data_IF_240574507928
#
_entry.id   IF_240574507928
#
_cell.length_a   1.000
_cell.length_b   1.000
_cell.length_c   1.000
_cell.angle_alpha   90.00
_cell.angle_beta   90.00
_cell.angle_gamma   90.00
#
_symmetry.space_group_name_H-M   'P 1'
#
loop_
_entity.id
_entity.type
_entity.pdbx_description
1 polymer ?
#
# COMPACT_ATOMS: atom_id res chain seq x y z
N UNK A 1 6.45 0.26 -21.74
CA UNK A 1 5.59 -0.73 -22.29
C UNK A 1 4.13 -0.51 -22.81
N UNK A 2 3.35 -1.33 -23.55
CA UNK A 2 2.44 -1.05 -24.88
C UNK A 2 2.01 -2.29 -24.38
N UNK A 3 0.58 -1.73 -24.20
CA UNK A 3 -0.96 -2.33 -24.24
C UNK A 3 -1.63 -3.19 -25.34
N UNK A 4 -0.57 -4.50 -25.51
CA UNK A 4 -0.16 -5.33 -26.68
C UNK A 4 0.10 -6.67 -26.17
N UNK A 5 -0.54 -7.57 -26.72
CA UNK A 5 0.13 -9.18 -26.57
C UNK A 5 1.44 -9.57 -26.88
N UNK A 6 2.40 -8.60 -27.54
CA UNK A 6 3.46 -8.70 -27.58
C UNK A 6 4.38 -7.93 -27.47
N UNK A 7 4.06 -7.02 -26.60
CA UNK A 7 5.15 -6.10 -26.20
C UNK A 7 6.89 -6.60 -25.43
N UNK A 8 7.35 -5.76 -26.68
CA UNK A 8 9.22 -6.13 -26.48
C UNK A 8 9.71 -5.86 -25.58
N UNK A 9 8.98 -5.13 -24.58
CA UNK A 9 10.14 -5.14 -23.48
C UNK A 9 10.02 -6.20 -22.97
N UNK A 10 11.21 -5.86 -22.02
CA UNK A 10 12.36 -7.13 -21.19
C UNK A 10 11.00 -7.83 -20.24
N UNK A 11 10.62 -7.25 -19.27
CA UNK A 11 9.38 -7.89 -18.13
C UNK A 11 8.59 -8.46 -18.99
N UNK A 12 8.06 -8.17 -20.26
CA UNK A 12 6.66 -8.66 -21.23
C UNK A 12 7.41 -10.08 -21.94
N UNK A 13 8.62 -9.64 -22.10
CA UNK A 13 9.19 -10.98 -23.30
C UNK A 13 9.62 -12.52 -21.93
N UNK A 14 10.37 -12.28 -20.31
CA UNK A 14 10.10 -12.92 -19.63
C UNK A 14 8.94 -13.50 -19.30
N UNK A 15 7.75 -12.36 -19.17
CA UNK A 15 6.47 -13.22 -18.51
C UNK A 15 6.04 -14.36 -19.57
N UNK A 16 6.05 -13.89 -20.76
CA UNK A 16 5.83 -14.76 -21.78
C UNK A 16 6.61 -15.98 -21.61
N UNK A 17 8.10 -15.73 -21.74
CA UNK A 17 8.87 -17.37 -21.58
C UNK A 17 8.41 -18.19 -20.60
N UNK A 18 7.40 -17.43 -19.37
CA UNK A 18 6.92 -18.09 -18.57
C UNK A 18 5.90 -18.46 -18.59
N UNK A 19 5.19 -18.57 -20.20
CA UNK A 19 3.75 -19.39 -19.81
C UNK A 19 2.28 -17.82 -19.96
N UNK A 20 2.80 -17.38 -19.83
CA UNK A 20 1.78 -15.99 -19.52
C UNK A 20 1.52 -15.02 -20.89
N UNK A 21 0.50 -15.71 -21.47
CA UNK A 21 -0.36 -14.98 -22.39
C UNK A 21 -0.54 -14.01 -23.04
N UNK A 22 -0.96 -12.92 -21.38
CA UNK A 22 -1.62 -11.68 -21.92
C UNK A 22 -0.56 -10.61 -20.46
N UNK A 23 0.82 -10.63 -20.19
CA UNK A 23 1.20 -10.07 -19.50
C UNK A 23 0.93 -8.41 -18.78
N UNK A 24 0.29 -7.16 -20.10
CA UNK A 24 -0.58 -6.44 -19.47
C UNK A 24 -1.88 -6.27 -19.14
N UNK A 25 -2.29 -7.39 -19.11
CA UNK A 25 -3.36 -7.40 -18.19
C UNK A 25 -3.14 -7.11 -16.89
N UNK A 26 -2.07 -8.32 -16.15
CA UNK A 26 -2.09 -8.48 -14.95
C UNK A 26 -1.63 -6.94 -14.09
N UNK A 27 -0.99 -6.00 -15.56
CA UNK A 27 -0.08 -4.50 -15.58
C UNK A 27 -1.42 -3.73 -15.02
N UNK A 28 -2.58 -4.03 -16.30
CA UNK A 28 -3.42 -3.39 -15.81
C UNK A 28 -4.62 -3.25 -14.39
N UNK A 29 -4.31 -4.75 -13.77
CA UNK A 29 -5.21 -4.79 -12.65
C UNK A 29 -4.60 -4.45 -11.25
N UNK A 30 -3.01 -4.79 -11.34
CA UNK A 30 -2.27 -3.93 -10.58
C UNK A 30 -2.03 -2.40 -10.38
N UNK A 31 -2.76 -1.74 -11.58
CA UNK A 31 -2.47 -0.73 -11.58
C UNK A 31 -3.92 0.09 -11.06
N UNK A 32 -5.14 -0.84 -11.47
CA UNK A 32 -6.61 -0.38 -10.78
C UNK A 32 -6.51 -0.72 -8.81
N UNK A 33 -5.30 -1.94 -9.04
CA UNK A 33 -5.23 -1.73 -7.32
C UNK A 33 -4.35 -0.95 -6.80
N UNK A 34 -3.39 -0.21 -7.35
CA UNK A 34 -2.60 0.37 -6.53
C UNK A 34 -3.47 2.32 -6.57
N UNK A 35 -4.26 1.72 -7.66
CA UNK A 35 -5.16 3.32 -7.80
C UNK A 35 -6.15 3.19 -6.29
N UNK A 36 -6.26 1.95 -5.79
CA UNK A 36 -7.26 2.07 -4.89
C UNK A 36 -6.81 2.09 -3.30
N UNK A 37 -5.67 2.15 -3.42
CA UNK A 37 -4.55 2.40 -1.90
C UNK A 37 -4.99 3.21 -1.48
N UNK A 38 -5.12 3.28 0.00
CA UNK A 38 -4.82 5.00 0.74
C UNK A 38 -3.31 4.84 0.66
N UNK A 39 -2.96 6.66 0.38
CA UNK A 39 -1.82 7.51 0.41
C UNK A 39 -0.46 6.93 1.61
N UNK A 40 -1.06 6.37 2.42
CA UNK A 40 -0.02 5.77 3.50
C UNK A 40 0.32 4.60 3.26
N UNK A 41 -0.59 4.17 2.41
CA UNK A 41 -0.11 2.38 1.39
C UNK A 41 0.41 2.35 -0.01
N UNK A 42 0.16 3.22 -0.24
CA UNK A 42 0.63 3.67 -1.86
C UNK A 42 2.17 3.95 -1.98
N UNK A 43 2.69 2.85 -2.68
CA UNK A 43 4.41 3.08 -2.24
C UNK A 43 5.05 3.98 -3.35
N UNK A 44 4.07 4.56 -4.30
CA UNK A 44 4.48 5.71 -5.30
C UNK A 44 4.14 6.95 -4.62
N UNK A 45 3.45 7.47 -3.58
CA UNK A 45 3.33 8.41 -2.94
C UNK A 45 4.65 8.57 -1.84
N UNK A 46 5.28 9.29 -2.32
CA UNK A 46 6.30 9.84 -0.71
C UNK A 46 5.83 9.91 0.47
N UNK A 47 5.34 8.86 1.41
CA UNK A 47 4.83 9.40 2.78
C UNK A 47 5.05 10.72 3.27
N UNK A 48 5.40 11.78 2.75
CA UNK A 48 5.28 13.22 3.57
C UNK A 48 4.88 12.78 5.14
N UNK A 49 4.39 12.14 5.75
CA UNK A 49 3.51 11.79 7.38
C UNK A 49 4.48 11.35 8.57
N UNK A 50 5.73 12.20 8.37
CA UNK A 50 6.13 12.64 9.77
C UNK A 50 4.64 13.11 10.47
N UNK A 51 3.36 12.80 10.68
CA UNK A 51 3.05 13.04 11.87
C UNK A 51 3.69 14.02 12.89
N UNK A 52 3.56 15.01 13.02
CA UNK A 52 4.55 15.75 14.33
C UNK A 52 4.31 15.16 15.70
N UNK A 53 3.39 14.70 16.20
CA UNK A 53 2.74 14.49 17.29
C UNK A 53 2.49 12.96 17.27
N UNK A 54 2.78 12.44 16.31
CA UNK A 54 3.60 10.29 16.42
C UNK A 54 5.17 10.65 16.80
N UNK A 55 5.96 10.58 17.26
CA UNK A 55 6.96 11.40 17.51
C UNK A 55 7.74 9.55 17.19
N UNK A 56 8.99 9.99 17.01
CA UNK A 56 9.76 7.95 17.41
C UNK A 56 9.55 7.65 18.73
N UNK A 57 9.46 8.57 19.44
CA UNK A 57 9.62 8.15 21.30
C UNK A 57 8.32 6.82 21.55
N UNK A 58 6.88 7.94 20.81
CA UNK A 58 5.76 7.46 20.97
C UNK A 58 5.33 5.85 19.86
N UNK A 59 6.13 5.62 18.80
CA UNK A 59 6.69 4.57 18.62
C UNK A 59 7.43 3.22 19.25
N UNK A 60 8.24 3.72 19.56
CA UNK A 60 9.07 2.54 20.97
C UNK A 60 8.13 2.30 22.07
N UNK A 61 7.78 3.23 22.51
CA UNK A 61 6.80 3.81 23.99
C UNK A 61 5.40 1.85 23.00
N UNK A 62 5.05 2.29 21.92
CA UNK A 62 3.97 1.41 21.17
C UNK A 62 4.46 -0.23 21.47
N UNK A 63 6.14 0.00 20.62
CA UNK A 63 7.09 -1.38 20.66
C UNK A 63 6.81 -2.34 22.25
N UNK A 64 7.49 -1.17 22.87
CA UNK A 64 7.33 -1.82 24.40
C UNK A 64 6.35 -2.10 24.63
N UNK A 65 4.81 -1.65 24.82
CA UNK A 65 3.62 -1.86 25.06
C UNK A 65 2.86 -3.21 24.31
N UNK A 66 3.62 -3.53 23.12
CA UNK A 66 2.91 -4.48 21.95
C UNK A 66 3.64 -5.93 22.99
N UNK A 67 5.38 -5.51 23.35
CA UNK A 67 5.90 -6.63 23.96
C UNK A 67 5.09 -7.08 25.57
N UNK A 68 4.45 -6.35 25.87
CA UNK A 68 3.80 -6.42 27.03
C UNK A 68 2.14 -6.62 27.02
N UNK A 69 1.67 -6.77 26.01
CA UNK A 69 0.49 -6.65 25.67
C UNK A 69 -0.44 -5.52 26.26
N UNK A 70 0.39 -4.62 26.16
CA UNK A 70 -0.43 -3.40 26.97
C UNK A 70 -1.19 -2.27 25.87
N UNK A 71 -2.08 -1.76 25.84
CA UNK A 71 -2.64 -0.80 25.13
C UNK A 71 -1.41 0.45 24.27
N UNK A 72 -1.76 0.55 23.05
CA UNK A 72 -0.83 0.91 22.29
C UNK A 72 -1.59 2.54 21.90
N UNK A 73 -0.60 3.63 21.94
CA UNK A 73 -1.27 4.95 21.03
C UNK A 73 -1.58 4.97 19.62
N UNK A 74 -2.60 4.79 19.16
CA UNK A 74 -3.39 4.97 17.92
C UNK A 74 -3.06 6.64 17.16
N UNK A 75 -2.29 6.24 16.20
CA UNK A 75 -2.41 7.23 14.90
C UNK A 75 -3.67 8.24 14.66
N UNK A 76 -4.62 9.43 15.15
CA UNK A 76 -5.40 9.71 14.48
C UNK A 76 -5.69 10.28 13.15
N UNK A 77 -4.37 10.92 12.49
CA UNK A 77 -4.15 11.54 11.28
C UNK A 77 -4.48 10.08 10.04
N UNK A 78 -4.94 9.10 10.58
CA UNK A 78 -4.79 7.89 9.45
C UNK A 78 -6.06 9.13 8.42
N UNK A 79 -5.92 9.45 7.35
CA UNK A 79 -6.93 9.98 6.56
C UNK A 79 -7.49 8.57 5.79
N UNK A 80 -8.72 8.25 5.78
CA UNK A 80 -9.77 7.75 5.25
C UNK A 80 -10.26 8.49 4.05
N UNK A 81 -10.19 7.51 2.71
CA UNK A 81 -10.04 8.36 1.30
C UNK A 81 -11.63 7.93 0.84
N UNK A 82 -12.29 7.31 1.57
CA UNK A 82 -14.19 7.41 1.26
C UNK A 82 -14.66 7.46 2.48
N UNK A 83 -15.79 8.23 2.61
CA UNK A 83 -17.41 7.46 3.34
C UNK A 83 -17.66 5.77 3.54
N UNK A 84 -17.49 5.01 3.26
CA UNK A 84 -17.55 4.04 3.92
C UNK A 84 -17.85 4.16 5.00
N UNK A 85 -19.58 3.66 5.40
CA UNK A 85 -20.04 3.03 6.96
C UNK A 85 -19.03 2.07 7.55
N UNK A 86 -17.62 2.55 7.68
CA UNK A 86 -16.68 1.98 8.33
C UNK A 86 -17.14 1.83 10.17
N UNK A 87 -17.57 1.01 11.00
CA UNK A 87 -17.42 0.97 12.50
C UNK A 87 -16.17 1.09 13.16
N UNK A 88 -16.04 1.67 13.70
CA UNK A 88 -15.03 1.15 14.54
C UNK A 88 -15.12 0.45 15.87
N UNK A 89 -13.91 -0.90 15.66
CA UNK A 89 -14.60 -1.61 17.13
C UNK A 89 -12.96 -1.32 17.75
N UNK A 90 -13.13 -0.50 18.99
CA UNK A 90 -12.65 -0.36 20.49
C UNK A 90 -12.17 -1.74 21.02
#
# INVERSE_FOLDING_TARGET
>A
HSRRRNCACQSCRANRAKGCNAPYKCQEEAVKMLNCLLEKWDPRKQVNQRNPEFTPQKREDNIAALADDKPVTFDPKIHLIKKVDGFRIF
#
